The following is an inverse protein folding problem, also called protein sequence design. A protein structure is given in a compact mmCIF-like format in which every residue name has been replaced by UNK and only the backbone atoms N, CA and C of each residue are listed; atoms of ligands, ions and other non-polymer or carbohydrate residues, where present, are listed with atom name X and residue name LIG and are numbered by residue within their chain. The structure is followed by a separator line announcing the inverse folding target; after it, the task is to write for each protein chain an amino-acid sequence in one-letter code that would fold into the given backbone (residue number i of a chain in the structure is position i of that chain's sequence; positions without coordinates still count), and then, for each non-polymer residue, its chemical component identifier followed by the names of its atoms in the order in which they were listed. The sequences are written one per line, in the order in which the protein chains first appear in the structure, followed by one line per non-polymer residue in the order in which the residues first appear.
data_IF_628119665089
#
_entry.id   IF_628119665089
#
_cell.length_a   1.000
_cell.length_b   1.000
_cell.length_c   1.000
_cell.angle_alpha   90.00
_cell.angle_beta   90.00
_cell.angle_gamma   90.00
#
_symmetry.space_group_name_H-M   'P 1'
#
loop_
_entity.id
_entity.type
_entity.pdbx_description
1 polymer ?
#
# COMPACT_ATOMS: atom_id res chain seq x y z
N UNK A 1 -26.18 -3.01 -20.50
CA UNK A 1 -25.44 -4.39 -19.57
C UNK A 1 -23.96 -3.93 -20.17
N UNK A 2 -22.89 -3.59 -18.99
CA UNK A 2 -21.45 -3.29 -19.16
C UNK A 2 -20.73 -4.22 -20.05
N UNK A 3 -19.81 -3.68 -20.89
CA UNK A 3 -18.69 -4.59 -21.37
C UNK A 3 -17.68 -4.45 -20.68
N UNK A 4 -17.36 -3.91 -19.20
CA UNK A 4 -16.33 -3.49 -18.82
C UNK A 4 -16.31 -5.04 -17.56
N UNK A 5 -15.32 -5.89 -17.54
CA UNK A 5 -14.86 -6.58 -16.65
C UNK A 5 -14.71 -6.24 -14.98
N UNK A 6 -15.52 -5.99 -14.80
CA UNK A 6 -15.58 -5.26 -12.94
C UNK A 6 -15.10 -6.35 -12.51
N UNK A 7 -14.21 -5.90 -11.19
CA UNK A 7 -14.10 -6.91 -10.03
C UNK A 7 -15.09 -8.06 -9.14
N UNK A 8 -16.37 -7.31 -9.84
CA UNK A 8 -17.54 -8.62 -9.47
C UNK A 8 -18.15 -8.64 -10.53
N UNK A 9 -18.14 -9.60 -11.31
CA UNK A 9 -18.91 -9.53 -12.24
C UNK A 9 -20.63 -9.76 -12.66
N UNK A 10 -20.66 -9.78 -11.31
CA UNK A 10 -22.57 -10.04 -11.09
C UNK A 10 -22.98 -9.08 -10.48
N UNK A 11 -21.99 -7.71 -10.12
CA UNK A 11 -22.33 -6.71 -9.82
C UNK A 11 -22.16 -5.22 -10.77
N UNK A 12 -22.77 -4.04 -10.95
CA UNK A 12 -22.63 -3.20 -11.43
C UNK A 12 -22.06 -2.22 -10.79
N UNK A 13 -20.92 -1.57 -10.65
CA UNK A 13 -21.45 -0.33 -9.68
C UNK A 13 -21.51 0.92 -10.26
N UNK A 14 -21.85 2.27 -9.78
CA UNK A 14 -22.70 3.02 -9.81
C UNK A 14 -21.76 4.08 -10.65
N UNK A 15 -22.31 4.72 -11.77
CA UNK A 15 -21.81 5.69 -12.85
C UNK A 15 -21.10 6.86 -12.50
N UNK A 16 -20.02 6.83 -12.22
CA UNK A 16 -19.25 8.46 -11.42
C UNK A 16 -19.31 9.27 -12.86
N UNK A 17 -20.29 10.91 -12.70
CA UNK A 17 -20.27 11.36 -13.80
C UNK A 17 -19.44 12.84 -13.64
N UNK A 18 -18.90 12.92 -12.66
CA UNK A 18 -18.39 14.33 -11.72
C UNK A 18 -17.49 14.11 -10.31
N UNK A 19 -16.98 15.04 -10.09
CA UNK A 19 -16.44 15.26 -8.83
C UNK A 19 -15.69 16.93 -8.67
N UNK A 20 -15.37 16.95 -7.03
CA UNK A 20 -14.94 18.64 -6.97
C UNK A 20 -14.63 18.24 -5.31
N UNK A 21 -13.66 18.46 -5.28
CA UNK A 21 -12.90 18.61 -4.20
C UNK A 21 -12.92 17.29 -3.15
N UNK A 22 -13.94 17.21 -2.53
CA UNK A 22 -14.26 16.32 -1.73
C UNK A 22 -14.96 15.23 -1.95
N UNK A 23 -15.55 15.50 -3.02
CA UNK A 23 -16.89 14.36 -3.65
C UNK A 23 -16.53 14.19 -4.98
N UNK A 24 -17.36 13.21 -4.79
CA UNK A 24 -17.69 12.28 -6.22
C UNK A 24 -19.21 13.03 -6.44
N UNK A 25 -19.73 12.39 -7.86
CA UNK A 25 -20.73 12.34 -8.15
C UNK A 25 -21.35 11.34 -8.72
N UNK A 26 -22.71 10.63 -9.11
CA UNK A 26 -23.10 9.64 -9.92
C UNK A 26 -23.92 10.25 -10.74
N UNK A 27 -24.93 9.25 -11.74
CA UNK A 27 -25.54 9.92 -12.62
C UNK A 27 -26.70 9.53 -12.44
N UNK A 28 -27.18 9.50 -10.87
CA UNK A 28 -28.21 10.04 -10.27
C UNK A 28 -28.27 11.42 -9.87
N UNK A 29 -27.20 11.69 -9.79
CA UNK A 29 -26.90 13.22 -8.77
C UNK A 29 -26.53 12.45 -7.34
N UNK A 30 -26.46 11.74 -6.90
CA UNK A 30 -26.10 11.46 -5.59
C UNK A 30 -24.51 12.01 -5.31
N UNK A 31 -24.05 12.44 -4.28
CA UNK A 31 -23.31 12.97 -3.93
C UNK A 31 -22.19 11.77 -2.56
N UNK A 32 -20.87 12.04 -3.31
CA UNK A 32 -20.58 10.71 -2.42
C UNK A 32 -18.97 11.48 -1.66
N UNK A 33 -19.12 11.70 -0.16
CA UNK A 33 -17.43 12.14 0.47
C UNK A 33 -16.41 10.91 0.25
N UNK A 34 -15.58 11.52 -0.42
CA UNK A 34 -14.52 10.36 -0.56
C UNK A 34 -13.47 10.39 0.23
N UNK A 35 -14.14 9.35 1.25
CA UNK A 35 -13.16 9.21 2.78
C UNK A 35 -12.16 8.46 2.60
N UNK A 36 -11.65 7.70 1.15
CA UNK A 36 -10.82 6.37 0.83
C UNK A 36 -9.84 7.23 0.03
N UNK A 37 -10.11 8.13 -1.19
CA UNK A 37 -9.35 8.75 -1.60
C UNK A 37 -9.46 7.48 -3.09
N UNK A 38 -10.24 7.00 -3.42
CA UNK A 38 -10.19 5.79 -4.37
C UNK A 38 -9.49 4.30 -3.16
N UNK A 39 -8.30 5.03 -2.74
CA UNK A 39 -7.40 3.85 -2.70
C UNK A 39 -6.10 4.45 -2.19
N UNK A 40 -6.56 5.64 -1.26
CA UNK A 40 -5.01 6.10 -0.69
C UNK A 40 -5.00 7.29 -2.52
N UNK A 41 -5.51 7.38 -3.31
CA UNK A 41 -5.16 8.10 -4.49
C UNK A 41 -5.28 9.48 -4.49
N UNK A 42 -6.68 10.10 -4.00
CA UNK A 42 -7.02 11.08 -4.35
C UNK A 42 -6.24 12.71 -3.36
N UNK A 43 -5.17 12.59 -3.22
CA UNK A 43 -4.88 13.29 -2.36
C UNK A 43 -5.38 15.27 -2.19
N UNK A 44 -5.35 15.40 -3.57
CA UNK A 44 -6.09 16.88 -3.91
C UNK A 44 -7.31 16.71 -4.17
N UNK A 45 -8.24 15.27 -3.62
CA UNK A 45 -9.53 15.62 -4.23
C UNK A 45 -9.89 15.73 -5.85
N UNK A 46 -10.80 16.55 -6.08
CA UNK A 46 -11.22 16.03 -7.37
C UNK A 46 -11.61 17.07 -8.06
N UNK A 47 -10.96 17.21 -9.45
CA UNK A 47 -11.21 18.56 -10.17
C UNK A 47 -10.51 20.06 -9.73
N UNK A 48 -9.20 19.69 -9.48
CA UNK A 48 -8.07 20.26 -9.09
C UNK A 48 -7.69 21.60 -10.79
N UNK A 49 -8.39 23.13 -10.38
CA UNK A 49 -7.88 23.55 -11.33
C UNK A 49 -6.44 23.57 -12.46
N UNK A 50 -5.25 23.85 -11.36
CA UNK A 50 -3.91 23.72 -11.58
C UNK A 50 -3.81 22.83 -12.14
N UNK A 51 -4.12 21.55 -11.63
CA UNK A 51 -3.32 20.18 -12.19
C UNK A 51 -4.11 20.10 -13.76
N UNK A 52 -5.69 20.40 -13.69
CA UNK A 52 -6.33 20.59 -15.01
C UNK A 52 -4.95 21.23 -16.28
N UNK A 53 -4.94 22.33 -15.63
CA UNK A 53 -4.37 23.37 -16.89
C UNK A 53 -3.40 23.31 -16.68
N UNK A 54 -1.96 22.93 -16.09
CA UNK A 54 -0.94 21.91 -16.19
C UNK A 54 -0.83 21.13 -17.43
N UNK A 55 -2.15 19.92 -17.32
CA UNK A 55 -2.51 18.87 -17.88
C UNK A 55 -2.85 19.49 -19.87
N UNK A 56 -3.53 20.32 -19.36
CA UNK A 56 -3.75 20.83 -21.17
C UNK A 56 -2.87 21.85 -21.46
N UNK A 57 -2.10 22.10 -20.59
CA UNK A 57 -0.76 22.90 -21.73
C UNK A 57 -0.05 21.82 -22.27
N UNK A 58 0.64 20.58 -21.15
CA UNK A 58 1.39 19.78 -21.67
C UNK A 58 0.88 19.02 -22.65
N UNK A 59 -0.33 18.63 -23.22
CA UNK A 59 -1.26 17.82 -23.73
C UNK A 59 -0.91 18.85 -25.30
N UNK A 60 -0.65 20.24 -24.94
CA UNK A 60 -0.64 20.99 -26.65
C UNK A 60 1.28 21.08 -26.51
N UNK A 61 1.79 21.18 -25.66
CA UNK A 61 3.53 20.96 -25.73
C UNK A 61 3.62 20.08 -26.36
N UNK A 62 3.42 18.63 -25.40
CA UNK A 62 4.21 17.05 -26.22
C UNK A 62 2.81 16.27 -25.54
N UNK A 63 2.17 15.50 -26.23
CA UNK A 63 2.00 14.44 -25.20
C UNK A 63 2.25 12.98 -25.47
N UNK A 64 3.20 12.61 -25.85
CA UNK A 64 4.32 11.63 -25.40
C UNK A 64 5.39 11.82 -26.24
N UNK A 65 7.00 11.21 -25.40
CA UNK A 65 7.99 10.82 -26.55
C UNK A 65 8.75 9.69 -25.50
N UNK A 66 8.70 9.13 -26.20
CA UNK A 66 9.76 7.56 -25.80
C UNK A 66 11.17 7.97 -25.45
N UNK A 67 11.47 7.51 -23.87
CA UNK A 67 12.66 7.54 -22.91
C UNK A 67 14.38 7.53 -23.45
N UNK A 68 13.79 6.17 -24.09
CA UNK A 68 15.25 5.47 -25.45
C UNK A 68 15.54 6.74 -26.31
N UNK A 69 15.13 7.94 -26.54
CA UNK A 69 15.03 8.69 -27.47
C UNK A 69 15.24 10.27 -26.86
N UNK A 70 14.26 10.66 -26.05
CA UNK A 70 13.88 12.20 -25.28
C UNK A 70 13.69 12.04 -24.28
N UNK A 71 14.26 12.82 -23.07
CA UNK A 71 13.55 13.19 -21.78
C UNK A 71 12.42 14.21 -21.88
N UNK A 72 12.03 14.83 -20.90
CA UNK A 72 10.68 15.87 -21.20
C UNK A 72 11.04 16.54 -19.50
N UNK A 73 10.79 18.07 -20.25
CA UNK A 73 11.45 18.98 -19.14
C UNK A 73 10.19 18.56 -17.58
N UNK A 74 8.91 18.00 -17.86
CA UNK A 74 7.88 17.75 -17.01
C UNK A 74 8.18 16.64 -16.04
N UNK A 75 9.26 15.81 -16.67
CA UNK A 75 9.93 14.59 -16.20
C UNK A 75 11.32 14.70 -15.78
N UNK A 76 12.23 16.07 -15.76
CA UNK A 76 12.77 16.02 -15.23
C UNK A 76 12.79 16.85 -13.72
N UNK A 77 11.93 17.75 -13.92
CA UNK A 77 11.78 18.94 -12.79
C UNK A 77 10.48 18.22 -11.76
N UNK A 78 9.91 17.10 -12.27
CA UNK A 78 9.36 15.86 -11.40
C UNK A 78 10.46 15.09 -10.46
N UNK A 79 11.76 14.09 -10.90
CA UNK A 79 12.50 14.45 -10.75
C UNK A 79 13.56 15.02 -9.50
N UNK A 80 13.36 15.98 -10.26
CA UNK A 80 14.47 16.95 -8.94
C UNK A 80 13.91 17.06 -7.73
N UNK A 81 12.82 17.47 -8.21
CA UNK A 81 11.53 17.66 -6.73
C UNK A 81 11.03 16.87 -5.93
N UNK A 82 11.33 15.17 -6.17
CA UNK A 82 11.29 13.94 -5.62
C UNK A 82 12.50 13.98 -4.55
N UNK A 83 13.91 14.39 -5.55
CA UNK A 83 14.79 13.63 -4.96
C UNK A 83 15.48 15.48 -3.57
N UNK A 84 14.67 16.58 -3.83
CA UNK A 84 15.42 17.19 -3.10
C UNK A 84 14.64 17.27 -1.80
N UNK A 85 13.88 16.29 -1.30
CA UNK A 85 13.36 16.05 0.21
C UNK A 85 13.54 14.65 0.62
N UNK A 86 14.11 13.92 -0.76
CA UNK A 86 14.54 12.23 0.05
C UNK A 86 15.34 12.24 0.76
N UNK A 87 15.06 11.36 1.35
CA UNK A 87 15.88 10.53 2.54
C UNK A 87 17.68 10.55 2.05
N UNK A 88 18.71 10.94 2.93
CA UNK A 88 20.10 10.72 2.94
C UNK A 88 20.39 9.12 1.56
N UNK A 89 21.06 9.74 0.55
CA UNK A 89 21.85 8.33 0.23
C UNK A 89 20.88 8.03 -1.47
N UNK A 90 19.53 8.72 -0.92
CA UNK A 90 18.09 8.73 -2.26
C UNK A 90 19.17 9.62 -3.52
N UNK A 91 19.28 9.34 -4.70
CA UNK A 91 19.78 10.25 -5.87
C UNK A 91 18.82 10.44 -7.04
N UNK A 92 18.31 9.01 -7.45
CA UNK A 92 17.85 9.24 -8.76
C UNK A 92 16.28 8.36 -8.91
N UNK A 93 15.45 8.98 -10.00
CA UNK A 93 14.46 8.36 -10.34
C UNK A 93 14.04 8.02 -11.15
N UNK A 94 13.52 6.42 -11.29
CA UNK A 94 12.88 6.00 -12.68
C UNK A 94 11.33 6.01 -12.28
N UNK A 95 11.00 6.44 -13.20
CA UNK A 95 9.14 6.82 -13.53
C UNK A 95 8.28 5.39 -14.54
N UNK A 96 7.72 4.96 -13.79
CA UNK A 96 6.58 4.00 -13.92
C UNK A 96 4.86 4.34 -14.28
N UNK A 97 4.13 3.49 -14.33
CA UNK A 97 2.64 4.04 -14.55
C UNK A 97 2.24 3.57 -13.92
N UNK A 98 2.72 3.21 -12.31
CA UNK A 98 1.76 2.91 -11.01
C UNK A 98 2.46 1.68 -10.34
N UNK A 99 1.85 1.51 -9.03
CA UNK A 99 2.58 1.31 -8.01
C UNK A 99 3.28 -0.27 -8.36
N UNK A 100 2.41 -1.10 -8.93
CA UNK A 100 2.66 -2.32 -9.06
C UNK A 100 3.54 -2.35 -10.19
N UNK A 101 4.51 -1.96 -11.42
CA UNK A 101 5.28 -1.82 -11.89
C UNK A 101 6.90 -1.05 -11.33
N UNK A 102 6.14 -0.11 -10.36
CA UNK A 102 7.21 0.65 -9.64
C UNK A 102 8.35 -0.50 -8.36
N UNK A 103 6.93 -1.53 -7.93
CA UNK A 103 7.72 -2.63 -7.16
C UNK A 103 8.64 -3.38 -8.30
N UNK A 104 7.70 -3.68 -9.00
CA UNK A 104 8.50 -4.53 -10.39
C UNK A 104 10.12 -4.14 -10.52
N UNK A 105 10.21 -2.92 -10.78
CA UNK A 105 11.53 -2.46 -10.99
C UNK A 105 12.67 -2.36 -10.08
N UNK A 106 11.56 -1.88 -8.67
CA UNK A 106 12.50 -1.93 -7.76
C UNK A 106 12.93 -3.53 -7.52
N UNK A 107 12.50 -4.05 -7.60
CA UNK A 107 13.10 -5.91 -7.14
C UNK A 107 13.86 -6.11 -8.24
N UNK A 108 13.56 -5.50 -9.77
CA UNK A 108 15.27 -5.89 -11.11
C UNK A 108 15.99 -5.12 -10.70
N UNK A 109 15.89 -3.81 -10.17
CA UNK A 109 16.72 -3.12 -10.07
C UNK A 109 17.64 -3.77 -8.81
N UNK A 110 17.39 -4.38 -7.70
CA UNK A 110 17.92 -4.73 -6.54
C UNK A 110 18.58 -5.77 -7.05
N UNK A 111 17.96 -6.88 -8.26
CA UNK A 111 18.73 -8.55 -8.48
C UNK A 111 19.92 -7.87 -9.21
N UNK A 112 19.43 -6.41 -10.84
CA UNK A 112 20.49 -6.10 -11.25
C UNK A 112 21.75 -5.57 -10.50
N UNK A 113 21.55 -4.68 -9.81
CA UNK A 113 22.62 -4.38 -8.84
C UNK A 113 23.57 -5.27 -8.53
N UNK A 114 23.28 -6.79 -7.96
CA UNK A 114 23.94 -7.38 -7.44
C UNK A 114 24.80 -8.01 -8.56
N UNK A 115 24.39 -7.97 -9.44
CA UNK A 115 24.65 -9.02 -11.13
C UNK A 115 25.77 -8.22 -11.39
N UNK A 116 25.51 -6.70 -11.44
CA UNK A 116 26.89 -5.57 -11.59
C UNK A 116 28.16 -5.52 -10.59
N UNK A 117 27.56 -6.31 -9.45
CA UNK A 117 28.50 -6.05 -8.25
C UNK A 117 29.69 -7.38 -8.36
N UNK A 118 29.41 -8.49 -9.12
CA UNK A 118 29.63 -9.43 -9.21
C UNK A 118 29.26 -10.50 -8.64
N UNK A 119 27.97 -10.44 -7.86
CA UNK A 119 27.41 -11.51 -6.87
C UNK A 119 26.17 -11.81 -7.52
N UNK A 120 26.46 -12.72 -8.70
CA UNK A 120 24.76 -12.83 -9.45
C UNK A 120 23.84 -13.97 -8.82
N UNK A 121 25.01 -15.13 -7.69
CA UNK A 121 24.46 -16.08 -6.64
C UNK A 121 23.28 -15.17 -5.90
N UNK A 122 23.24 -14.36 -5.83
CA UNK A 122 22.03 -13.44 -4.59
C UNK A 122 20.49 -13.65 -5.56
N UNK A 123 19.68 -14.34 -4.93
CA UNK A 123 18.43 -14.32 -5.71
C UNK A 123 17.22 -14.49 -5.13
N UNK A 124 17.15 -14.17 -3.19
CA UNK A 124 15.94 -14.64 -2.31
C UNK A 124 15.61 -12.85 -2.44
N UNK A 125 14.29 -13.02 -2.48
CA UNK A 125 14.02 -11.93 -1.55
C UNK A 125 13.04 -12.14 -0.27
N UNK A 126 12.89 -11.08 0.48
CA UNK A 126 12.24 -11.28 1.86
C UNK A 126 11.14 -10.43 1.74
N UNK A 127 10.33 -11.06 2.41
CA UNK A 127 9.05 -9.77 2.73
C UNK A 127 8.05 -9.98 4.25
N UNK A 128 6.86 -9.15 3.83
CA UNK A 128 6.40 -9.81 5.20
C UNK A 128 4.98 -10.21 5.07
N UNK A 129 4.32 -11.33 5.56
CA UNK A 129 3.25 -11.46 5.67
C UNK A 129 2.36 -10.58 5.61
N UNK A 130 1.02 -10.65 5.44
CA UNK A 130 0.11 -9.67 5.24
C UNK A 130 0.62 -8.24 4.47
N UNK A 131 1.50 -8.29 3.34
CA UNK A 131 1.70 -7.04 2.93
C UNK A 131 1.03 -7.39 1.16
N UNK A 132 1.05 -6.19 0.72
CA UNK A 132 0.39 -6.05 -0.53
C UNK A 132 1.66 -4.93 -1.32
N UNK A 133 2.30 -4.80 -2.16
CA UNK A 133 2.85 -4.46 -3.35
C UNK A 133 2.64 -4.53 -4.33
N UNK A 134 1.59 -4.84 -5.41
CA UNK A 134 0.58 -5.18 -6.54
C UNK A 134 0.79 -6.84 -6.86
N UNK A 135 0.46 -6.29 -8.17
CA UNK A 135 -0.65 -7.30 -9.09
C UNK A 135 0.62 -7.88 -10.25
N UNK A 136 1.59 -7.26 -10.47
CA UNK A 136 2.45 -8.09 -11.68
C UNK A 136 3.18 -9.18 -10.93
N UNK A 137 3.90 -10.23 -11.79
CA UNK A 137 4.37 -11.65 -10.63
C UNK A 137 4.68 -11.26 -9.95
N UNK A 138 5.89 -10.61 -10.38
CA UNK A 138 7.26 -10.51 -9.17
C UNK A 138 6.59 -9.56 -8.14
N UNK A 139 5.48 -8.67 -8.25
CA UNK A 139 5.11 -7.96 -7.15
C UNK A 139 4.17 -9.01 -6.11
N UNK A 140 3.13 -9.32 -6.92
CA UNK A 140 2.63 -10.46 -6.25
C UNK A 140 3.22 -11.71 -5.51
N UNK A 141 4.05 -11.88 -6.09
CA UNK A 141 5.30 -13.02 -5.29
C UNK A 141 5.88 -12.34 -3.97
N UNK A 142 5.86 -11.02 -4.14
CA UNK A 142 7.01 -10.30 -2.92
C UNK A 142 5.76 -10.16 -1.97
N UNK A 143 4.58 -9.98 -2.25
CA UNK A 143 3.06 -9.35 -1.10
C UNK A 143 2.86 -10.94 -0.73
N UNK A 144 2.19 -11.10 0.63
CA UNK A 144 2.37 -11.97 1.39
C UNK A 144 1.10 -11.98 1.95
N UNK A 145 -0.06 -11.34 1.31
CA UNK A 145 -1.61 -11.91 1.71
C UNK A 145 -2.17 -13.14 0.84
N UNK A 146 -2.29 -14.21 1.42
CA UNK A 146 -2.76 -15.12 0.82
C UNK A 146 -3.56 -15.53 0.05
N UNK A 147 -4.55 -14.45 0.33
CA UNK A 147 -6.05 -14.69 0.02
C UNK A 147 -5.30 -13.93 -2.04
N UNK A 148 -5.26 -13.24 -1.93
CA UNK A 148 -4.29 -12.69 -3.34
C UNK A 148 -3.28 -13.22 -4.27
N UNK A 149 -2.66 -14.49 -3.51
CA UNK A 149 -1.38 -15.03 -3.89
C UNK A 149 -2.34 -16.17 -3.78
N UNK A 150 -3.26 -17.14 -3.71
CA UNK A 150 -4.00 -18.57 -3.55
C UNK A 150 -3.87 -18.86 -5.04
N UNK A 151 -4.61 -17.93 -6.25
CA UNK A 151 -5.39 -18.61 -7.49
C UNK A 151 -3.50 -18.56 -8.34
N UNK A 152 -2.98 -17.73 -8.18
CA UNK A 152 -1.67 -17.42 -8.95
C UNK A 152 -0.46 -18.17 -8.75
N UNK A 153 0.06 -18.93 -7.22
CA UNK A 153 0.69 -19.57 -6.87
C UNK A 153 1.59 -20.10 -7.60
N UNK A 154 1.04 -21.23 -8.67
CA UNK A 154 1.54 -21.41 -9.94
C UNK A 154 2.45 -20.96 -10.64
N UNK A 155 2.50 -19.77 -10.64
CA UNK A 155 2.98 -18.35 -11.58
C UNK A 155 3.91 -17.60 -10.94
N UNK A 156 4.33 -17.52 -9.39
CA UNK A 156 4.69 -16.96 -8.73
C UNK A 156 6.15 -17.22 -8.46
N UNK A 157 7.16 -16.44 -8.95
CA UNK A 157 8.38 -16.76 -8.21
C UNK A 157 8.67 -16.86 -6.71
N UNK A 158 9.41 -17.51 -6.18
CA UNK A 158 9.82 -17.85 -4.64
C UNK A 158 10.32 -16.60 -4.26
N UNK A 159 9.60 -16.91 -2.90
CA UNK A 159 9.32 -15.35 -2.44
C UNK A 159 9.84 -15.74 -1.14
N UNK A 160 10.14 -15.28 0.08
CA UNK A 160 10.61 -15.44 1.39
C UNK A 160 9.40 -15.07 2.24
N UNK A 161 8.69 -15.28 3.35
CA UNK A 161 8.09 -14.28 4.50
C UNK A 161 8.51 -14.49 5.50
N UNK A 162 8.49 -13.51 6.77
CA UNK A 162 8.39 -12.88 7.64
C UNK A 162 7.34 -12.83 8.32
N UNK A 163 7.09 -12.93 9.36
CA UNK A 163 5.63 -11.82 10.22
C UNK A 163 5.84 -10.56 10.30
N UNK A 164 4.30 -9.80 9.95
CA UNK A 164 4.44 -8.44 9.49
C UNK A 164 4.45 -7.91 11.31
N UNK A 165 5.11 -6.53 11.56
CA UNK A 165 5.26 -5.72 12.45
C UNK A 165 3.40 -5.54 12.48
N UNK A 166 2.92 -6.24 13.47
CA UNK A 166 1.48 -5.59 14.02
C UNK A 166 1.23 -6.07 15.47
N UNK A 167 1.61 -4.92 16.36
CA UNK A 167 1.56 -4.82 17.39
C UNK A 167 0.44 -5.78 17.84
N UNK A 168 -1.21 -4.60 17.95
CA UNK A 168 -2.71 -4.89 17.84
C UNK A 168 -2.59 -6.68 18.37
N UNK A 169 -2.11 -7.22 17.39
CA UNK A 169 -2.29 -8.71 17.29
C UNK A 169 -1.28 -9.40 17.81
N UNK A 170 0.11 -9.18 17.27
CA UNK A 170 1.14 -9.57 17.55
C UNK A 170 2.15 -9.96 18.56
N UNK A 171 2.00 -8.48 19.35
CA UNK A 171 3.16 -8.16 20.83
C UNK A 171 2.10 -9.23 21.96
N UNK A 172 3.07 -9.99 22.27
CA UNK A 172 2.40 -10.77 23.57
C UNK A 172 1.87 -9.50 25.21
N UNK A 173 1.02 -9.78 25.48
CA UNK A 173 0.85 -9.10 27.01
C UNK A 173 2.11 -9.14 28.02
N UNK A 174 2.61 -7.85 28.29
CA UNK A 174 3.17 -7.54 29.27
C UNK A 174 4.82 -7.41 28.01
N UNK A 175 4.77 -7.68 26.39
CA UNK A 175 5.92 -7.34 26.22
C UNK A 175 5.90 -5.73 25.52
N UNK A 176 7.18 -5.25 25.86
CA UNK A 176 7.75 -4.14 25.89
C UNK A 176 7.87 -3.22 24.12
N UNK A 177 7.35 -2.48 23.78
CA UNK A 177 7.35 -2.09 22.14
C UNK A 177 8.73 -2.23 21.43
N UNK A 178 9.86 -2.10 22.50
CA UNK A 178 11.06 -2.16 22.03
C UNK A 178 11.33 -4.05 21.88
N UNK A 179 10.96 -4.52 23.19
CA UNK A 179 11.05 -6.25 22.97
C UNK A 179 10.58 -6.82 21.67
N UNK A 180 9.49 -6.51 21.84
CA UNK A 180 8.60 -6.63 20.12
C UNK A 180 8.98 -5.94 19.31
N UNK A 181 9.41 -5.35 18.90
CA UNK A 181 10.54 -4.53 17.90
C UNK A 181 11.67 -5.33 17.40
N UNK A 182 12.49 -5.85 18.64
CA UNK A 182 13.66 -6.94 18.55
C UNK A 182 12.93 -8.36 18.15
N UNK A 183 12.30 -8.47 18.73
CA UNK A 183 11.67 -9.79 18.35
C UNK A 183 11.03 -9.90 16.70
N UNK A 184 10.66 -8.79 16.41
CA UNK A 184 10.25 -8.48 14.86
C UNK A 184 11.20 -8.72 14.46
N UNK A 185 12.22 -7.89 14.40
CA UNK A 185 12.75 -7.27 13.45
C UNK A 185 14.01 -9.26 13.36
N UNK A 186 14.15 -9.46 14.33
CA UNK A 186 15.18 -10.67 14.88
C UNK A 186 14.53 -11.79 13.45
N UNK A 187 13.47 -11.30 13.17
CA UNK A 187 12.81 -12.90 12.40
C UNK A 187 13.74 -12.37 10.85
N UNK A 188 14.00 -11.23 10.32
CA UNK A 188 14.48 -11.44 9.22
C UNK A 188 15.99 -11.60 9.22
N UNK A 189 16.55 -11.65 10.18
CA UNK A 189 17.82 -11.86 10.56
C UNK A 189 17.98 -13.23 10.65
N UNK A 190 17.20 -14.45 11.48
CA UNK A 190 17.17 -15.70 11.53
C UNK A 190 16.88 -16.27 10.31
N UNK A 191 16.07 -15.38 9.19
CA UNK A 191 15.51 -15.82 7.66
C UNK A 191 16.95 -15.26 6.83
N UNK A 192 17.49 -14.94 6.92
CA UNK A 192 18.80 -14.57 6.40
C UNK A 192 19.74 -15.69 6.81
N UNK A 193 19.89 -16.01 7.65
CA UNK A 193 20.93 -17.11 8.02
C UNK A 193 20.09 -18.34 7.61
N UNK A 194 19.25 -18.83 7.42
CA UNK A 194 18.35 -19.85 7.24
C UNK A 194 18.74 -19.69 5.22
N UNK A 195 18.81 -18.50 4.72
CA UNK A 195 18.58 -18.59 3.31
C UNK A 195 20.36 -18.93 2.81
N UNK A 196 21.13 -18.26 3.85
CA UNK A 196 22.78 -17.74 3.61
C UNK A 196 22.32 -16.43 3.17
N UNK A 197 23.27 -15.74 3.81
CA UNK A 197 23.39 -14.08 3.50
C UNK A 197 23.84 -13.96 1.91
N UNK A 198 24.97 -14.71 1.56
CA UNK A 198 25.09 -14.19 -0.02
C UNK A 198 24.51 -14.98 -0.63
N UNK A 199 22.73 -15.15 -0.26
CA UNK A 199 21.67 -15.76 -1.81
C UNK A 199 21.00 -14.55 -1.44
N UNK A 200 20.67 -13.74 -0.47
CA UNK A 200 20.02 -13.06 0.01
C UNK A 200 19.56 -11.60 -0.99
N UNK A 201 18.93 -10.98 -1.57
CA UNK A 201 18.79 -9.84 -2.66
C UNK A 201 18.33 -8.63 -1.45
N UNK A 202 17.11 -8.20 -0.91
CA UNK A 202 16.67 -7.75 -0.10
C UNK A 202 15.79 -7.88 0.55
N UNK A 203 15.20 -7.36 1.38
CA UNK A 203 14.42 -7.13 2.36
C UNK A 203 12.95 -5.79 1.57
N UNK A 204 11.75 -6.25 1.21
CA UNK A 204 10.89 -5.58 0.66
C UNK A 204 9.40 -5.34 2.33
N UNK A 205 9.11 -3.81 2.42
CA UNK A 205 8.12 -3.49 3.21
C UNK A 205 7.20 -2.59 2.84
N UNK A 206 5.97 -2.21 3.33
CA UNK A 206 5.41 -1.10 3.60
C UNK A 206 5.82 -0.81 4.47
N UNK A 207 6.11 0.94 4.18
CA UNK A 207 6.46 1.32 5.77
C UNK A 207 5.09 1.66 6.67
N UNK A 208 4.04 1.75 6.63
CA UNK A 208 2.94 1.73 7.16
C UNK A 208 2.16 0.43 5.96
N UNK A 209 1.94 -1.01 6.82
CA UNK A 209 0.51 -1.82 5.83
C UNK A 209 -0.53 -1.13 5.94
N UNK A 210 -0.95 -1.05 4.27
CA UNK A 210 -1.88 -0.44 3.73
C UNK A 210 -3.07 -1.07 3.98
N UNK A 211 -3.96 -1.67 2.97
CA UNK A 211 -4.87 -2.52 2.17
C UNK A 211 -4.79 -3.62 2.78
N UNK A 212 -4.02 -4.56 3.15
CA UNK A 212 -4.36 -5.49 3.97
C UNK A 212 -4.60 -6.19 5.51
N UNK A 213 -4.01 -4.94 6.10
CA UNK A 213 -3.87 -5.20 7.31
C UNK A 213 -5.23 -3.71 7.77
N UNK A 214 -4.59 -2.71 6.92
CA UNK A 214 -5.46 -1.40 7.91
C UNK A 214 -4.67 -0.47 8.44
N UNK A 215 -4.18 0.17 7.64
CA UNK A 215 -3.13 1.15 8.05
C UNK A 215 -2.10 1.09 9.41
N UNK A 216 -1.53 -0.15 9.19
CA UNK A 216 -0.64 -0.62 10.35
C UNK A 216 0.66 0.14 10.48
N UNK A 217 0.94 0.90 11.34
CA UNK A 217 2.29 1.44 11.45
C UNK A 217 3.31 0.30 11.98
N UNK A 218 4.42 0.68 12.08
CA UNK A 218 5.34 -0.27 12.79
C UNK A 218 5.52 0.10 14.24
N UNK A 219 5.59 -0.63 15.22
CA UNK A 219 6.08 0.27 16.36
C UNK A 219 7.29 0.63 16.82
N UNK A 220 7.81 1.86 17.38
CA UNK A 220 9.18 2.46 17.67
C UNK A 220 10.21 1.70 17.49
N UNK A 221 11.10 2.02 16.55
CA UNK A 221 12.48 1.42 16.49
C UNK A 221 12.58 -0.23 15.51
N UNK A 222 11.89 -0.47 14.98
CA UNK A 222 11.32 -1.43 14.15
C UNK A 222 11.81 -1.46 12.79
N UNK A 223 12.03 -0.20 11.99
CA UNK A 223 12.67 0.03 10.93
C UNK A 223 14.28 0.18 11.02
N UNK A 224 14.34 0.33 12.19
CA UNK A 224 15.89 1.13 12.36
C UNK A 224 16.34 -0.19 12.61
N UNK A 225 16.03 -1.47 13.33
CA UNK A 225 16.50 -2.46 13.24
C UNK A 225 16.68 -3.43 11.93
N UNK A 226 15.62 -3.56 11.54
CA UNK A 226 15.21 -3.80 9.69
C UNK A 226 16.88 -3.41 8.92
N UNK A 227 16.81 -1.60 9.02
CA UNK A 227 18.10 -1.11 8.30
C UNK A 227 19.35 -1.60 8.98
N UNK A 228 19.60 -1.59 10.32
CA UNK A 228 20.46 -2.48 10.51
C UNK A 228 21.05 -3.69 10.40
N UNK A 229 19.90 -4.90 10.15
CA UNK A 229 20.08 -5.92 10.16
C UNK A 229 20.50 -6.05 8.02
N UNK A 230 19.64 -4.97 7.33
CA UNK A 230 20.02 -5.65 6.30
C UNK A 230 21.56 -4.56 6.01
N UNK A 231 22.12 -3.73 6.64
CA UNK A 231 23.46 -3.16 6.52
C UNK A 231 24.35 -4.51 6.63
N UNK A 232 24.16 -5.10 7.65
CA UNK A 232 24.84 -5.99 8.59
C UNK A 232 25.25 -6.79 7.18
N UNK A 233 24.35 -7.46 6.89
CA UNK A 233 24.62 -8.53 5.80
C UNK A 233 24.62 -7.97 4.17
N UNK A 234 24.41 -6.98 3.99
CA UNK A 234 25.05 -6.34 2.87
C UNK A 234 23.75 -6.39 2.38
N UNK A 235 22.29 -7.20 2.64
CA UNK A 235 21.39 -6.78 1.25
C UNK A 235 20.53 -5.41 1.16
N UNK A 236 19.58 -4.92 -0.03
CA UNK A 236 18.83 -3.92 0.18
C UNK A 236 17.62 -3.57 1.12
N UNK A 237 17.46 -2.92 1.29
CA UNK A 237 16.33 -2.48 2.09
C UNK A 237 14.97 -1.56 0.99
N UNK A 238 14.22 -2.30 0.29
CA UNK A 238 13.01 -1.78 -0.32
C UNK A 238 12.36 -1.66 0.45
N UNK A 239 11.66 0.17 0.78
CA UNK A 239 10.04 0.45 1.61
C UNK A 239 9.15 0.66 0.38
N UNK A 240 8.06 0.07 0.45
CA UNK A 240 7.30 0.22 -0.41
C UNK A 240 6.04 1.78 0.19
N UNK A 241 6.12 2.98 -0.43
CA UNK A 241 5.28 4.08 0.05
C UNK A 241 4.07 4.15 -1.13
N UNK A 242 4.01 3.46 -1.92
CA UNK A 242 2.57 3.82 -2.41
C UNK A 242 0.92 3.96 -1.84
N UNK A 243 0.91 3.73 -0.98
CA UNK A 243 0.01 4.08 -0.06
C UNK A 243 -0.05 5.02 1.16
N UNK A 244 1.75 5.23 1.68
CA UNK A 244 1.55 6.20 3.14
C UNK A 244 2.42 7.08 2.86
N UNK A 245 3.35 7.02 1.47
CA UNK A 245 4.06 8.33 1.01
C UNK A 245 3.54 9.44 0.44
N UNK A 246 4.20 10.21 -0.73
CA UNK A 246 3.69 11.18 -1.43
C UNK A 246 2.85 12.37 -0.38
N UNK A 247 3.18 12.56 1.21
CA UNK A 247 2.56 13.25 1.94
C UNK A 247 1.25 12.71 3.03
N UNK A 248 0.89 11.53 2.52
CA UNK A 248 -0.09 11.14 3.09
C UNK A 248 -0.29 10.79 4.73
N UNK A 249 0.90 10.72 5.44
CA UNK A 249 1.42 10.40 6.75
C UNK A 249 1.80 11.73 7.23
N UNK A 250 2.12 12.66 6.76
CA UNK A 250 2.13 13.89 6.82
C UNK A 250 3.74 14.30 6.68
N UNK A 251 4.62 13.68 6.61
CA UNK A 251 5.98 13.76 5.40
C UNK A 251 5.52 13.08 4.03
N UNK A 252 6.84 13.63 3.19
CA UNK A 252 6.81 13.37 1.72
C UNK A 252 6.70 11.62 1.78
N UNK A 253 7.90 11.46 2.43
CA UNK A 253 8.59 10.17 2.76
C UNK A 253 8.26 9.57 4.13
N UNK A 254 7.09 8.84 3.67
CA UNK A 254 6.90 8.09 5.55
C UNK A 254 8.08 7.46 6.23
N UNK A 255 9.09 6.78 5.69
CA UNK A 255 10.00 6.65 6.53
C UNK A 255 10.72 7.58 7.12
N UNK A 256 10.65 8.65 6.72
CA UNK A 256 11.19 9.77 7.11
C UNK A 256 11.13 9.94 8.55
N UNK A 257 9.67 9.73 9.44
CA UNK A 257 9.18 9.56 10.69
C UNK A 257 10.15 8.27 11.46
N UNK A 258 9.87 7.39 11.10
CA UNK A 258 11.04 6.41 11.46
C UNK A 258 12.46 6.53 11.44
N UNK A 259 13.16 7.78 11.09
CA UNK A 259 14.46 7.70 10.53
C UNK A 259 15.45 7.01 9.87
N UNK A 260 14.89 6.34 9.28
CA UNK A 260 15.17 5.53 8.59
C UNK A 260 15.34 6.02 6.74
N UNK A 261 16.52 5.71 6.19
CA UNK A 261 17.12 5.44 4.69
C UNK A 261 16.82 4.36 4.43
N UNK A 262 16.18 4.16 2.55
CA UNK A 262 16.24 2.57 2.25
C UNK A 262 17.22 2.90 1.32
N UNK A 263 17.59 1.73 0.79
CA UNK A 263 18.84 1.69 -0.66
C UNK A 263 17.37 1.95 -2.28
N UNK A 264 15.97 1.54 -1.48
CA UNK A 264 14.82 2.01 -2.85
C UNK A 264 13.89 2.53 -1.88
N UNK A 265 12.95 3.56 -2.89
CA UNK A 265 11.22 3.61 -2.39
C UNK A 265 10.53 4.10 -3.42
N UNK A 266 9.42 2.92 -3.33
CA UNK A 266 8.55 2.93 -4.13
C UNK A 266 7.37 3.33 -4.16
N UNK A 267 6.91 4.73 -5.02
CA UNK A 267 5.99 5.58 -4.62
C UNK A 267 4.70 5.48 -5.99
N UNK A 268 3.15 5.59 -5.78
CA UNK A 268 2.40 6.19 -6.78
C UNK A 268 1.18 6.59 -5.95
N UNK A 269 0.57 6.54 -6.48
CA UNK A 269 -1.18 6.89 -5.96
C UNK A 269 -0.68 8.44 -5.38
N UNK A 270 -0.83 9.13 -4.60
CA UNK A 270 -0.71 10.23 -4.01
C UNK A 270 0.12 11.31 -4.87
N UNK A 271 1.39 10.16 -5.25
CA UNK A 271 2.17 11.36 -6.25
C UNK A 271 1.55 11.74 -7.53
N UNK A 272 0.85 11.08 -8.06
CA UNK A 272 -0.51 11.88 -9.53
C UNK A 272 -1.13 12.21 -9.04
N UNK A 273 -1.96 12.00 -8.00
CA UNK A 273 -3.20 12.57 -7.21
C UNK A 273 -4.81 11.70 -7.95
N UNK A 274 -3.96 11.00 -8.42
CA UNK A 274 -5.23 10.40 -9.29
C UNK A 274 -5.68 10.58 -10.96
N UNK A 275 -5.02 11.89 -11.06
CA UNK A 275 -4.80 12.92 -12.76
C UNK A 275 -4.54 11.68 -13.60
N UNK A 276 -3.11 11.33 -13.79
CA UNK A 276 -2.77 10.40 -14.46
C UNK A 276 -2.03 9.36 -14.15
N UNK A 277 -2.07 8.07 -14.03
CA UNK A 277 -1.44 6.83 -13.86
C UNK A 277 -0.06 7.13 -13.81
N UNK A 278 0.56 7.14 -12.51
CA UNK A 278 2.34 7.39 -12.38
C UNK A 278 2.45 6.79 -11.20
N UNK A 279 3.80 6.15 -11.37
CA UNK A 279 4.68 5.81 -10.18
C UNK A 279 5.93 5.74 -10.26
N UNK A 280 6.81 5.71 -9.24
CA UNK A 280 8.24 6.05 -9.35
C UNK A 280 8.92 4.97 -8.62
N UNK A 281 10.22 4.86 -8.72
CA UNK A 281 11.19 4.68 -7.75
C UNK A 281 12.45 5.27 -7.72
N UNK A 282 12.56 5.69 -6.30
CA UNK A 282 13.52 6.37 -6.09
C UNK A 282 14.99 5.37 -5.66
N UNK A 283 15.89 5.74 -6.13
CA UNK A 283 17.29 4.52 -5.73
C UNK A 283 18.07 5.54 -5.65
N UNK A 284 18.86 4.43 -4.36
CA UNK A 284 20.26 5.39 -3.91
C UNK A 284 21.19 5.56 -4.91
N UNK A 285 22.03 6.59 -4.94
CA UNK A 285 23.23 6.86 -5.39
C UNK A 285 24.35 5.45 -5.85
N UNK A 286 24.46 4.77 -4.74
CA UNK A 286 24.91 3.02 -4.52
C UNK A 286 24.35 2.26 -6.23
N UNK A 287 23.18 2.18 -5.95
CA UNK A 287 22.71 1.36 -7.07
C UNK A 287 22.74 2.01 -8.27
N UNK A 288 22.68 3.52 -8.35
CA UNK A 288 23.20 3.79 -9.72
C UNK A 288 24.47 3.79 -10.08
N UNK A 289 25.17 3.80 -9.03
CA UNK A 289 27.72 4.16 -9.63
C UNK A 289 27.47 2.68 -10.26
N UNK A 290 26.66 1.70 -8.83
CA UNK A 290 26.97 -0.01 -10.19
C UNK A 290 26.42 -0.05 -11.15
N UNK A 291 25.55 0.43 -11.74
CA UNK A 291 24.62 0.01 -13.01
C UNK A 291 25.82 0.99 -14.19
N UNK A 292 26.32 2.55 -13.88
CA UNK A 292 26.90 3.41 -14.25
C UNK A 292 28.58 2.49 -14.41
N UNK A 293 28.90 2.48 -13.84
CA UNK A 293 30.59 1.60 -13.67
C UNK A 293 30.21 0.21 -14.19
N UNK A 294 29.04 -0.56 -14.29
CA UNK A 294 28.89 -1.44 -14.80
C UNK A 294 28.64 -2.17 -16.28
N UNK A 295 27.25 -2.60 -16.30
CA UNK A 295 26.79 -2.64 -17.71
C UNK A 295 26.41 -1.13 -18.64
N UNK A 296 26.32 -0.32 -17.85
CA UNK A 296 25.76 0.98 -18.09
C UNK A 296 24.18 1.30 -18.52
N UNK A 297 24.02 0.36 -18.44
CA UNK A 297 22.05 -0.19 -19.02
C UNK A 297 21.20 -1.13 -17.83
N UNK A 298 20.08 -0.53 -17.22
CA UNK A 298 19.30 -0.94 -16.99
C UNK A 298 18.07 -1.94 -17.62
N UNK A 299 18.50 -3.30 -17.54
CA UNK A 299 17.40 -4.38 -18.37
C UNK A 299 16.31 -4.55 -18.11
N UNK A 300 15.76 -3.42 -18.24
CA UNK A 300 14.01 -2.87 -17.61
C UNK A 300 13.72 -1.65 -18.37
N UNK A 301 12.39 -1.77 -18.87
CA UNK A 301 11.56 -0.67 -19.43
C UNK A 301 10.15 -0.67 -19.48
N UNK A 302 9.86 0.33 -19.67
CA UNK A 302 8.23 0.11 -20.05
C UNK A 302 7.90 1.22 -21.34
N UNK A 303 7.19 0.91 -21.87
CA UNK A 303 6.44 2.15 -23.70
C UNK A 303 6.79 3.42 -22.80
N UNK A 304 5.70 3.39 -21.42
CA UNK A 304 5.21 4.72 -21.01
C UNK A 304 6.28 5.04 -20.03
N UNK A 305 7.11 4.20 -19.58
CA UNK A 305 8.25 5.17 -18.27
C UNK A 305 8.28 6.91 -18.71
N UNK A 306 8.72 7.47 -17.95
CA UNK A 306 8.43 8.74 -18.18
C UNK A 306 7.56 9.66 -18.73
N UNK A 307 6.45 9.43 -18.98
CA UNK A 307 5.11 9.85 -19.91
C UNK A 307 5.16 11.53 -19.67
N UNK A 308 5.60 12.18 -20.32
CA UNK A 308 4.88 13.46 -20.17
C UNK A 308 3.98 14.37 -19.80
N UNK A 309 2.89 13.66 -19.72
CA UNK A 309 1.28 14.03 -19.56
C UNK A 309 1.48 13.34 -18.07
N UNK A 310 2.00 12.42 -17.50
CA UNK A 310 1.93 11.61 -16.24
C UNK A 310 2.97 12.31 -15.21
N UNK A 311 4.07 12.61 -16.05
CA UNK A 311 5.36 13.71 -15.23
C UNK A 311 4.77 15.11 -14.92
N UNK A 312 3.49 15.82 -15.62
CA UNK A 312 3.12 17.00 -15.65
C UNK A 312 1.89 16.80 -14.31
N UNK A 313 1.39 16.13 -14.57
CA UNK A 313 0.38 15.76 -13.65
C UNK A 313 1.02 15.58 -12.09
N UNK A 314 1.84 14.86 -11.97
CA UNK A 314 2.28 14.39 -10.74
C UNK A 314 3.64 15.83 -10.38
N UNK A 315 4.41 16.39 -10.98
CA UNK A 315 4.89 18.11 -11.23
C UNK A 315 3.64 18.78 -10.51
N UNK A 316 2.59 19.04 -11.26
CA UNK A 316 1.43 19.81 -10.64
C UNK A 316 1.09 19.05 -9.38
N UNK A 317 0.88 18.53 -8.88
CA UNK A 317 0.26 17.77 -7.77
C UNK A 317 1.11 18.37 -6.99
N UNK A 318 2.65 17.80 -6.50
CA UNK A 318 3.13 18.19 -5.73
C UNK A 318 3.60 19.72 -5.61
N UNK A 319 3.35 20.08 -6.08
CA UNK A 319 3.35 21.80 -6.40
C UNK A 319 2.30 22.64 -5.86
N UNK A 320 1.49 22.21 -5.71
CA UNK A 320 0.05 22.42 -4.91
C UNK A 320 0.40 21.81 -3.42
N UNK A 321 0.43 20.50 -2.99
CA UNK A 321 0.87 20.39 -1.72
C UNK A 321 1.95 20.94 -1.20
N UNK A 322 3.12 21.10 -2.15
CA UNK A 322 3.98 21.99 -1.11
C UNK A 322 3.42 23.33 -0.98
N UNK A 323 3.12 24.54 -1.84
CA UNK A 323 2.62 25.91 -1.91
C UNK A 323 1.50 26.27 -0.61
N UNK A 324 0.64 25.29 -0.98
CA UNK A 324 -0.33 25.17 -0.30
C UNK A 324 -0.10 24.77 1.27
N UNK A 325 0.95 24.20 1.77
CA UNK A 325 1.24 23.50 3.07
C UNK A 325 0.53 22.00 3.74
N UNK A 326 0.34 22.09 2.43
CA UNK A 326 -0.83 20.68 2.67
C UNK A 326 -0.52 19.66 4.02
N UNK A 327 0.92 19.39 3.76
CA UNK A 327 1.62 18.34 4.46
C UNK A 327 0.78 18.97 6.16
N UNK A 328 0.82 19.85 6.21
CA UNK A 328 0.60 20.62 7.59
C UNK A 328 -0.55 20.33 8.01
N UNK A 329 -1.53 20.42 6.87
CA UNK A 329 -2.70 19.88 6.99
C UNK A 329 -3.51 18.39 7.36
N UNK A 330 -2.19 17.50 6.52
CA UNK A 330 -2.41 16.13 7.13
C UNK A 330 -2.24 15.86 8.47
N UNK A 331 -1.11 16.97 8.84
CA UNK A 331 -0.77 16.25 10.32
C UNK A 331 -2.38 16.77 11.34
N UNK A 332 -2.62 17.90 10.89
CA UNK A 332 -3.50 18.75 12.03
C UNK A 332 -4.82 17.99 11.61
N UNK A 333 -5.26 17.70 10.59
CA UNK A 333 -6.88 16.83 10.33
C UNK A 333 -6.48 15.50 10.87
N UNK A 334 -5.23 14.59 10.70
CA UNK A 334 -4.86 13.59 11.04
C UNK A 334 -5.30 13.34 12.35
N UNK A 335 -4.75 14.13 12.98
CA UNK A 335 -4.99 14.29 14.56
C UNK A 335 -6.20 14.64 15.33
N UNK A 336 -7.23 15.41 14.64
CA UNK A 336 -8.50 16.05 14.60
C UNK A 336 -9.25 14.07 14.23
N UNK A 337 -9.19 13.81 12.87
CA UNK A 337 -9.72 12.46 12.54
C UNK A 337 -9.32 11.23 14.01
N UNK A 338 -8.35 11.04 14.33
CA UNK A 338 -7.87 10.36 15.51
C UNK A 338 -9.01 10.30 16.33
N UNK A 339 -8.69 11.90 16.67
CA UNK A 339 -9.28 12.41 18.61
C UNK A 339 -10.90 11.91 17.99
N UNK A 340 -11.95 11.98 16.81
CA UNK A 340 -13.34 11.65 16.34
C UNK A 340 -13.77 10.18 16.24
N UNK A 341 -12.62 10.06 15.59
CA UNK A 341 -12.35 8.20 15.85
C UNK A 341 -12.28 7.80 17.28
N UNK A 342 -11.84 8.39 17.58
CA UNK A 342 -11.76 7.09 19.64
C UNK A 342 -13.06 7.86 20.36
N UNK A 343 -13.60 9.46 20.28
CA UNK A 343 -14.83 9.85 20.66
C UNK A 343 -16.05 8.84 20.12
N UNK A 344 -16.12 8.25 18.94
CA UNK A 344 -17.40 7.97 18.26
C UNK A 344 -17.02 6.52 18.13
N UNK A 345 -15.50 5.66 18.27
CA UNK A 345 -15.80 4.42 18.11
C UNK A 345 -14.99 3.66 19.63
N UNK A 346 -13.97 4.57 19.70
CA UNK A 346 -13.23 4.20 20.81
C UNK A 346 -13.77 3.19 21.96
N UNK A 347 -15.13 3.34 22.25
CA UNK A 347 -15.08 2.58 23.39
C UNK A 347 -16.91 1.79 22.91
N UNK A 348 -16.67 1.54 21.18
CA UNK A 348 -18.18 0.12 20.14
C UNK A 348 -17.43 -0.90 20.46
N UNK A 349 -18.33 -2.03 21.12
CA UNK A 349 -18.11 -2.85 21.81
C UNK A 349 -17.12 -3.97 20.71
N UNK A 350 -17.44 -3.29 19.51
CA UNK A 350 -17.10 -4.10 18.13
C UNK A 350 -15.68 -4.04 17.53
N UNK A 351 -15.58 -2.85 17.64
CA UNK A 351 -14.15 -1.98 17.16
C UNK A 351 -12.77 -2.30 18.17
N UNK A 352 -11.91 -2.94 18.04
CA UNK A 352 -11.01 -3.82 18.13
C UNK A 352 -9.49 -2.54 18.85
N UNK A 353 -9.59 -1.87 17.38
CA UNK A 353 -8.21 -1.02 17.32
C UNK A 353 -8.58 -0.06 16.15
N UNK A 354 -7.91 1.28 16.68
CA UNK A 354 -8.08 2.24 15.74
C UNK A 354 -6.30 2.89 15.68
N UNK A 355 -6.22 2.78 14.80
CA UNK A 355 -4.82 3.77 14.23
C UNK A 355 -4.02 3.66 13.26
N UNK A 356 -3.02 4.37 13.08
CA UNK A 356 -2.46 4.96 11.77
C UNK A 356 -1.68 6.27 11.66
N UNK A 357 -1.49 7.18 11.09
CA UNK A 357 -0.26 7.68 10.68
C UNK A 357 -1.08 8.91 10.11
N UNK A 358 -1.24 10.49 10.21
CA UNK A 358 -1.77 11.33 10.08
C UNK A 358 -3.08 11.11 9.02
N UNK A 359 -4.01 11.48 7.95
CA UNK A 359 -5.15 11.09 6.87
C UNK A 359 -4.88 9.65 6.35
N UNK A 360 -4.26 8.79 7.35
CA UNK A 360 -4.15 7.20 7.06
C UNK A 360 -4.58 6.39 7.93
N UNK A 361 -5.58 6.09 8.32
CA UNK A 361 -6.09 5.20 9.72
C UNK A 361 -7.23 4.44 8.86
N UNK A 362 -6.57 2.58 9.90
CA UNK A 362 -7.47 2.06 9.92
C UNK A 362 -8.31 1.86 11.10
N UNK A 363 -9.02 1.27 11.50
CA UNK A 363 -10.81 0.63 12.20
C UNK A 363 -10.61 -0.45 12.07
N UNK A 364 -10.30 -1.45 12.99
CA UNK A 364 -10.11 -3.10 13.20
C UNK A 364 -11.94 -3.53 13.72
N UNK A 365 -12.47 -4.17 13.37
CA UNK A 365 -13.35 -5.06 13.57
C UNK A 365 -13.25 -6.16 14.52
N UNK A 366 -13.81 -6.35 15.64
CA UNK A 366 -13.69 -7.64 16.31
C UNK A 366 -15.32 -7.94 16.72
N UNK A 367 -15.61 -9.20 16.90
CA UNK A 367 -16.36 -9.96 17.63
C UNK A 367 -16.42 -9.46 18.93
N UNK A 368 -15.38 -9.78 19.44
CA UNK A 368 -14.97 -9.85 21.28
C UNK A 368 -13.32 -9.02 21.25
N UNK A 369 -13.89 -7.84 22.20
CA UNK A 369 -12.26 -6.66 22.55
C UNK A 369 -11.36 -7.20 23.15
N UNK A 370 -11.94 -8.47 24.36
CA UNK A 370 -11.08 -9.07 25.34
C UNK A 370 -10.41 -9.75 24.80
N UNK A 371 -10.80 -11.02 23.97
CA UNK A 371 -10.10 -11.69 22.91
C UNK A 371 -9.70 -11.55 22.21
N UNK A 372 -9.76 -10.15 21.10
CA UNK A 372 -9.61 -9.76 19.87
C UNK A 372 -10.20 -10.63 18.73
N UNK A 373 -10.84 -11.54 18.90
CA UNK A 373 -11.72 -12.71 18.48
C UNK A 373 -12.11 -11.65 17.33
N UNK A 374 -11.77 -12.43 15.63
CA UNK A 374 -12.55 -11.69 14.63
C UNK A 374 -14.32 -12.34 14.33
N UNK A 375 -14.81 -11.54 13.53
CA UNK A 375 -15.86 -11.89 13.19
C UNK A 375 -15.78 -13.35 12.22
N UNK A 376 -16.92 -14.27 11.90
CA UNK A 376 -17.15 -14.93 11.34
C UNK A 376 -17.11 -14.26 9.43
N UNK A 377 -16.11 -14.76 8.53
CA UNK A 377 -15.75 -13.95 7.36
C UNK A 377 -17.45 -13.76 6.81
N UNK A 378 -18.53 -15.80 6.92
CA UNK A 378 -19.74 -15.47 6.18
C UNK A 378 -20.75 -14.65 6.45
N UNK A 379 -20.11 -13.83 7.84
CA UNK A 379 -20.84 -12.72 7.67
C UNK A 379 -20.86 -11.12 6.58
N UNK A 380 -19.79 -11.54 5.99
CA UNK A 380 -19.32 -10.34 4.90
C UNK A 380 -19.49 -8.83 5.74
N UNK A 381 -19.05 -8.50 7.36
CA UNK A 381 -19.14 -7.43 7.19
C UNK A 381 -18.81 -6.47 6.88
N UNK A 382 -17.06 -6.34 5.92
CA UNK A 382 -17.02 -5.31 5.76
C UNK A 382 -17.65 -5.23 4.33
N UNK A 383 -18.03 -6.22 3.75
CA UNK A 383 -19.22 -5.91 2.26
C UNK A 383 -20.72 -4.93 2.78
N UNK A 384 -21.12 -5.15 4.08
CA UNK A 384 -22.28 -4.81 4.88
C UNK A 384 -21.71 -2.99 5.02
N UNK A 385 -20.41 -3.09 5.53
CA UNK A 385 -19.94 -1.99 6.15
C UNK A 385 -20.08 -0.88 4.78
N UNK A 386 -19.46 -1.50 3.69
CA UNK A 386 -19.56 -0.99 2.62
C UNK A 386 -20.66 -0.35 1.81
N UNK A 387 -21.85 -1.37 1.80
CA UNK A 387 -23.37 -0.56 1.52
C UNK A 387 -23.46 0.06 2.09
N UNK A 388 -23.35 0.16 3.42
CA UNK A 388 -24.64 1.27 4.56
C UNK A 388 -23.55 2.53 4.18
N UNK A 389 -21.95 2.71 3.94
CA UNK A 389 -21.58 4.03 4.07
C UNK A 389 -21.81 4.07 3.07
N UNK A 390 -22.15 3.67 1.58
CA UNK A 390 -22.40 4.11 -0.09
C UNK A 390 -23.94 4.48 0.04
N UNK A 391 -24.68 3.95 0.67
CA UNK A 391 -26.16 4.22 1.39
C UNK A 391 -26.26 5.74 1.90
N UNK A 392 -24.94 6.34 2.50
CA UNK A 392 -25.32 7.24 3.42
C UNK A 392 -24.59 8.52 2.53
N UNK A 393 -23.83 7.94 1.25
CA UNK A 393 -22.80 8.99 0.61
C UNK A 393 -21.40 9.36 1.41
N UNK A 394 -21.27 8.21 1.50
CA UNK A 394 -19.65 7.67 2.25
C UNK A 394 -18.94 7.44 1.48
N UNK A 395 -17.67 6.74 0.97
CA UNK A 395 -17.00 5.85 0.56
C UNK A 395 -15.31 5.88 1.48
N UNK A 396 -15.50 4.61 1.70
CA UNK A 396 -14.58 3.71 2.67
C UNK A 396 -14.00 3.17 1.94
N UNK A 397 -12.71 2.58 2.59
CA UNK A 397 -12.36 1.26 2.07
C UNK A 397 -12.34 0.53 3.20
N UNK A 398 -12.95 -0.58 3.26
CA UNK A 398 -13.49 -1.73 4.00
C UNK A 398 -13.14 -3.33 2.97
N UNK A 399 -12.01 -3.60 4.21
CA UNK A 399 -11.94 -4.85 3.54
C UNK A 399 -11.79 -6.37 4.79
N UNK A 400 -12.09 -7.16 4.23
CA UNK A 400 -11.91 -8.84 5.02
C UNK A 400 -10.23 -9.32 4.97
N UNK A 401 -9.74 -10.35 5.80
CA UNK A 401 -8.92 -10.99 5.90
C UNK A 401 -7.89 -10.37 6.17
N UNK A 402 -7.94 -9.25 7.50
CA UNK A 402 -7.02 -8.47 7.92
C UNK A 402 -5.67 -9.26 8.48
N UNK A 403 -5.93 -10.57 9.73
CA UNK A 403 -5.29 -11.33 10.07
C UNK A 403 -4.19 -12.37 9.12
N UNK A 404 -5.13 -13.10 8.46
CA UNK A 404 -4.24 -14.22 7.62
C UNK A 404 -4.55 -14.48 6.08
N UNK A 405 -5.25 -13.22 5.77
CA UNK A 405 -5.99 -13.31 4.24
C UNK A 405 -7.60 -13.62 4.00
N UNK A 406 -8.07 -14.82 5.17
CA UNK A 406 -9.30 -14.89 5.32
C UNK A 406 -10.17 -14.14 7.21
N UNK A 407 -9.52 -14.56 7.67
CA UNK A 407 -10.06 -13.33 9.00
C UNK A 407 -9.77 -12.11 9.18
N UNK A 408 -10.97 -11.70 10.21
CA UNK A 408 -10.88 -10.49 10.28
C UNK A 408 -10.98 -9.42 9.29
N UNK A 409 -11.69 -8.18 9.72
CA UNK A 409 -12.51 -7.02 9.30
C UNK A 409 -11.77 -6.02 9.42
N UNK A 410 -11.68 -4.72 8.37
CA UNK A 410 -11.09 -3.81 8.92
C UNK A 410 -12.31 -2.34 7.88
N UNK A 411 -11.59 -1.39 8.52
CA UNK A 411 -11.94 0.13 7.20
C UNK A 411 -11.01 0.85 7.40
N UNK A 412 -10.45 1.20 5.94
CA UNK A 412 -9.12 1.70 5.76
C UNK A 412 -10.19 3.54 5.63
N UNK A 413 -9.41 4.44 6.55
CA UNK A 413 -9.54 6.05 5.62
C UNK A 413 -8.14 6.72 5.31
N UNK A 414 -8.30 7.55 4.13
CA UNK A 414 -7.52 7.67 3.38
C UNK A 414 -8.11 9.28 2.37
N UNK A 415 -8.82 10.24 3.31
CA UNK A 415 -9.40 11.34 2.49
C UNK A 415 -8.57 11.98 1.91
N UNK A 416 -9.09 13.18 0.96
CA UNK A 416 -7.75 14.05 0.58
C UNK A 416 -7.52 14.72 1.57
N UNK A 417 -5.97 15.70 1.19
CA UNK A 417 -5.18 16.13 2.09
C UNK A 417 -5.83 17.40 2.33
N UNK A 418 -7.01 18.33 1.32
CA UNK A 418 -8.01 19.23 1.74
C UNK A 418 -9.12 19.36 2.62
N UNK A 419 -9.69 18.35 2.98
CA UNK A 419 -10.43 17.71 4.15
C UNK A 419 -10.05 18.85 5.39
N UNK A 420 -11.59 19.86 5.76
CA UNK A 420 -11.18 20.61 7.14
C UNK A 420 -11.88 20.05 7.97
N UNK A 421 -12.03 20.32 9.02
CA UNK A 421 -13.04 20.14 10.21
C UNK A 421 -14.19 19.68 10.28
N UNK A 422 -14.79 20.54 9.49
CA UNK A 422 -16.26 19.96 9.64
C UNK A 422 -16.47 18.36 8.19
N UNK A 423 -15.60 18.84 7.19
CA UNK A 423 -15.18 17.19 6.79
C UNK A 423 -15.17 16.28 7.25
N UNK A 424 -14.15 16.26 8.58
CA UNK A 424 -13.64 14.88 9.23
C UNK A 424 -14.66 14.84 10.47
N UNK A 425 -15.90 15.62 11.09
CA UNK A 425 -16.76 15.51 11.62
C UNK A 425 -17.60 14.49 10.71
N UNK A 426 -18.52 15.29 9.02
CA UNK A 426 -19.32 14.29 8.66
C UNK A 426 -18.90 13.02 7.90
N UNK A 427 -17.48 12.60 8.05
CA UNK A 427 -17.21 11.55 7.50
C UNK A 427 -17.26 10.01 8.58
N UNK A 428 -16.05 11.02 9.90
CA UNK A 428 -16.90 9.96 11.24
C UNK A 428 -17.95 10.06 11.59
N UNK A 429 -19.05 10.97 11.53
CA UNK A 429 -20.21 10.69 12.03
C UNK A 429 -21.17 9.59 10.90
N UNK A 430 -21.09 9.64 9.61
CA UNK A 430 -21.22 8.74 8.56
C UNK A 430 -20.77 6.94 8.74
N UNK A 431 -19.51 7.14 9.30
CA UNK A 431 -18.82 5.97 9.24
C UNK A 431 -19.48 5.22 10.58
N UNK A 432 -19.00 5.98 11.55
CA UNK A 432 -20.11 5.33 13.09
C UNK A 432 -21.22 4.89 12.43
N UNK A 433 -22.31 5.49 12.12
CA UNK A 433 -23.42 4.85 11.84
C UNK A 433 -24.10 3.97 10.53
N UNK A 434 -22.96 4.08 9.67
CA UNK A 434 -22.66 2.66 8.71
C UNK A 434 -22.16 1.70 9.38
N UNK A 435 -21.35 1.56 10.60
CA UNK A 435 -20.62 0.45 11.44
C UNK A 435 -21.82 0.17 12.32
N UNK A 436 -22.58 0.42 13.15
CA UNK A 436 -23.81 0.76 13.41
C UNK A 436 -24.75 0.01 12.60
N UNK A 437 -24.84 0.61 11.69
CA UNK A 437 -26.50 -0.54 10.30
C UNK A 437 -25.90 -1.91 10.32
N UNK A 438 -24.66 -1.89 9.77
CA UNK A 438 -23.96 -2.85 9.08
C UNK A 438 -24.20 -4.21 10.40
N UNK A 439 -23.71 -3.66 11.40
CA UNK A 439 -24.09 -4.78 12.66
C UNK A 439 -25.36 -5.25 13.20
N UNK A 440 -26.38 -4.21 13.06
CA UNK A 440 -27.53 -4.30 13.29
C UNK A 440 -28.10 -5.11 12.04
N UNK A 441 -27.46 -4.98 10.86
CA UNK A 441 -28.45 -5.81 9.91
C UNK A 441 -27.54 -7.95 10.03
N UNK A 442 -26.98 -7.85 11.17
CA UNK A 442 -26.59 -9.04 11.56
C UNK A 442 -27.67 -9.62 12.14
N UNK A 443 -28.11 -10.87 12.62
CA UNK A 443 -28.64 -11.10 13.34
C UNK A 443 -28.08 -11.77 14.65
N UNK A 444 -28.51 -11.59 16.04
CA UNK A 444 -27.87 -11.20 17.52
C UNK A 444 -27.25 -12.88 17.47
N UNK A 445 -27.81 -13.48 17.34
CA UNK A 445 -27.55 -15.67 17.24
C UNK A 445 -26.56 -16.05 16.53
N UNK A 446 -25.97 -15.17 15.72
CA UNK A 446 -24.76 -15.51 15.14
C UNK A 446 -23.49 -14.40 14.98
N UNK A 447 -24.11 -13.13 15.46
CA UNK A 447 -23.00 -12.10 15.32
C UNK A 447 -21.72 -12.21 16.43
N UNK A 448 -21.85 -12.79 17.55
CA UNK A 448 -20.34 -13.52 18.29
C UNK A 448 -20.01 -14.78 18.18
N UNK A 449 -20.70 -15.43 17.09
CA UNK A 449 -20.25 -16.92 16.49
C UNK A 449 -19.01 -16.79 16.45
N UNK A 450 -18.31 -17.72 16.57
CA UNK A 450 -16.53 -18.23 16.25
C UNK A 450 -16.74 -18.29 15.14
N UNK A 451 -15.76 -18.05 14.38
CA UNK A 451 -15.42 -18.62 12.60
C UNK A 451 -15.20 -19.63 12.83
N UNK A 452 -16.24 -20.56 12.00
CA UNK A 452 -15.25 -21.70 11.65
C UNK A 452 -13.88 -22.28 11.24
N UNK A 453 -13.33 -23.15 12.30
CA UNK A 453 -12.36 -23.62 11.84
C UNK A 453 -12.03 -24.31 10.05
N UNK A 454 -11.93 -23.60 9.57
CA UNK A 454 -11.70 -24.13 8.48
C UNK A 454 -10.54 -25.72 8.25
N UNK A 455 -11.09 -26.85 7.67
CA UNK A 455 -10.17 -27.49 7.17
C UNK A 455 -8.81 -27.15 6.66
N UNK A 456 -7.28 -27.21 6.61
CA UNK A 456 -6.35 -26.49 6.07
C UNK A 456 -6.57 -26.93 5.15
N UNK A 457 -5.86 -26.41 3.78
CA UNK A 457 -6.30 -26.77 2.52
C UNK A 457 -6.02 -27.95 2.31
N UNK A 458 -6.67 -29.31 1.68
CA UNK A 458 -6.17 -30.10 1.40
C UNK A 458 -5.05 -30.09 0.73
N UNK A 459 -3.57 -30.33 1.04
CA UNK A 459 -2.36 -30.34 0.37
C UNK A 459 -2.66 -31.76 -0.91
N UNK A 460 -2.53 -31.26 -1.88
CA UNK A 460 -2.84 -31.83 -3.16
C UNK A 460 -2.38 -32.74 -2.82
N UNK A 461 -2.51 -34.43 -2.68
CA UNK A 461 -1.95 -35.62 -2.61
C UNK A 461 -1.27 -35.64 -3.58
N UNK A 462 -0.11 -35.78 -3.45
CA UNK A 462 1.22 -36.70 -4.07
C UNK A 462 0.74 -37.75 -4.90
N UNK A 463 0.15 -37.87 -6.14
CA UNK A 463 0.19 -38.89 -6.81
C UNK A 463 1.65 -39.66 -6.74
N UNK A 464 1.17 -41.01 -6.19
CA UNK A 464 2.26 -41.93 -6.49
C UNK A 464 2.42 -42.35 -7.76
N UNK A 465 3.75 -42.47 -8.18
CA UNK A 465 4.67 -42.87 -9.42
C UNK A 465 4.06 -44.39 -9.33
N UNK A 466 2.89 -44.69 -10.20
CA UNK A 466 2.56 -46.12 -10.86
C UNK A 466 3.27 -46.16 -11.81
N UNK A 467 4.38 -47.24 -11.25
CA UNK A 467 5.37 -48.09 -11.85
C UNK A 467 4.47 -48.24 -13.43
N UNK A 468 5.27 -48.08 -14.12
CA UNK A 468 4.94 -49.01 -15.35
C UNK A 468 5.44 -50.24 -15.73
N UNK A 469 5.13 -51.46 -16.18
CA UNK A 469 5.59 -52.56 -16.36
C UNK A 469 6.49 -52.25 -17.78
N UNK A 470 7.98 -52.62 -17.95
CA UNK A 470 8.85 -52.92 -18.84
C UNK A 470 7.76 -53.66 -19.67
N UNK A 471 7.47 -53.92 -21.68
CA UNK A 471 7.35 -54.79 -22.44
C UNK A 471 7.99 -54.68 -23.59
N UNK A 472 8.65 -55.37 -23.71
CA UNK A 472 9.42 -55.59 -25.06
C UNK A 472 9.21 -54.68 -26.21
#
# INVERSE_FOLDING_TARGET
MTRILHRHALTTPPTAVGGKGIELFDSTGKAYIDASGGAAVSCLGHGHPEVIAALHRQLYTLAYAHTAFFTSEAAEELADLLIKDAPPGLSHVYLASGGSEAIESALKMARQYFVEKGEPQRRHIIARRQSYHGNTLGALAAGGNEWRRAQFKPLLVETHHIDPCYAYRLQRDGESDEAYAARAAGQLEEKIRQLGADQVIAFVAETIVGATAGAVPPVADYLKRIRTICDRYGILLILDEVMCGSGRTGTFYACEQDGVAPDLVALAKGLGGGYQPLGAVILSEKIFDAFAGGSGFFQHGHTYTGHPMAAAAGLAVQRVIRRDNLLANVVAMGGELEQRLLERLGNHHYVGDIRGRGLFRGIEMVADRSTKQPFDPELKLNARIKAEAMARGLMVYPMGGTIDGRLGDHVLLAPPFIVDRTDVGRIVERLGDAIDAAIASIPAAVLNRPPALSAAPVAASSASEGSRPSAR
#
